data_IF_599009983905
#
_entry.id   IF_599009983905
#
_cell.length_a   1.000
_cell.length_b   1.000
_cell.length_c   1.000
_cell.angle_alpha   90.00
_cell.angle_beta   90.00
_cell.angle_gamma   90.00
#
_symmetry.space_group_name_H-M   'P 1'
#
loop_
_entity.id
_entity.type
_entity.pdbx_description
1 polymer ?
#
# COMPACT_ATOMS: atom_id res chain seq x y z
N UNK A 1 9.16 15.56 -7.21
CA UNK A 1 8.53 16.73 -8.11
C UNK A 1 9.49 17.23 -9.31
N UNK A 2 9.04 17.01 -10.91
CA UNK A 2 9.49 17.65 -11.95
C UNK A 2 8.98 18.46 -12.39
N UNK A 3 9.29 19.51 -13.15
CA UNK A 3 8.08 20.42 -14.17
C UNK A 3 6.85 19.44 -15.19
N UNK A 4 7.58 18.35 -15.51
CA UNK A 4 6.38 17.29 -15.60
C UNK A 4 5.33 16.09 -14.48
N UNK A 5 5.35 16.82 -13.32
CA UNK A 5 5.00 16.26 -12.77
C UNK A 5 3.50 16.57 -12.36
N UNK A 6 2.25 16.08 -12.93
CA UNK A 6 0.83 16.66 -12.56
C UNK A 6 0.28 15.62 -11.59
N UNK A 7 -1.33 16.19 -12.41
CA UNK A 7 -2.41 15.65 -11.33
C UNK A 7 -2.09 14.30 -11.11
N UNK A 8 -2.02 13.29 -12.28
CA UNK A 8 -2.43 12.25 -12.14
C UNK A 8 -0.94 11.37 -11.83
N UNK A 9 0.23 12.12 -11.42
CA UNK A 9 1.48 11.42 -10.75
C UNK A 9 0.78 11.52 -9.60
N UNK A 10 0.82 13.00 -9.12
CA UNK A 10 0.15 12.78 -7.73
C UNK A 10 -1.00 12.05 -7.09
N UNK A 11 -1.74 12.00 -7.67
CA UNK A 11 -3.12 11.11 -7.29
C UNK A 11 -2.32 9.55 -6.93
N UNK A 12 -1.31 9.01 -8.15
CA UNK A 12 -1.17 7.41 -7.85
C UNK A 12 -0.16 8.23 -7.04
N UNK A 13 0.84 9.12 -6.72
CA UNK A 13 1.88 9.02 -5.26
C UNK A 13 0.80 8.90 -4.20
N UNK A 14 0.04 9.31 -4.35
CA UNK A 14 -1.18 9.12 -2.66
C UNK A 14 -1.60 7.98 -2.35
N UNK A 15 -2.34 7.18 -3.59
CA UNK A 15 -3.07 5.56 -3.75
C UNK A 15 -1.23 4.76 -3.17
N UNK A 16 -0.26 4.97 -3.94
CA UNK A 16 0.44 3.81 -3.14
C UNK A 16 1.54 4.48 -2.41
N UNK A 17 1.30 5.37 -1.74
CA UNK A 17 1.57 6.05 -0.12
C UNK A 17 0.89 5.05 0.99
N UNK A 18 -0.78 4.70 0.17
CA UNK A 18 -1.18 4.06 1.19
C UNK A 18 -0.68 2.72 1.30
N UNK A 19 -0.29 1.67 0.36
CA UNK A 19 0.43 0.64 0.35
C UNK A 19 1.57 0.74 0.99
N UNK A 20 2.52 1.74 0.55
CA UNK A 20 3.49 1.81 1.72
C UNK A 20 3.60 1.63 3.22
N UNK A 21 2.60 2.71 3.53
CA UNK A 21 2.43 2.76 5.20
C UNK A 21 1.70 1.27 5.24
N UNK A 22 0.92 0.50 4.79
CA UNK A 22 0.07 -0.73 5.19
C UNK A 22 1.56 -1.75 5.38
N UNK A 23 2.42 -1.42 4.13
CA UNK A 23 3.57 -2.17 4.55
C UNK A 23 4.48 -2.16 5.29
N UNK A 24 4.97 -0.98 6.03
CA UNK A 24 5.40 -0.54 6.93
C UNK A 24 5.10 -1.05 8.30
N UNK A 25 3.57 -1.00 8.68
CA UNK A 25 2.37 -1.60 9.70
C UNK A 25 3.11 -3.06 10.04
N UNK A 26 2.73 -4.38 8.57
CA UNK A 26 3.00 -5.23 7.94
C UNK A 26 4.42 -5.76 8.66
N UNK A 27 5.34 -5.13 8.58
CA UNK A 27 6.92 -5.66 8.42
C UNK A 27 6.99 -5.32 10.42
N UNK A 28 6.77 -4.31 10.70
CA UNK A 28 6.71 -4.03 12.52
C UNK A 28 6.00 -5.42 12.83
N UNK A 29 4.79 -5.44 12.52
CA UNK A 29 4.02 -7.04 13.19
C UNK A 29 4.38 -8.23 12.99
N UNK A 30 5.06 -8.24 11.87
CA UNK A 30 6.14 -9.60 11.58
C UNK A 30 7.12 -10.01 12.58
N UNK A 31 7.79 -8.14 12.79
CA UNK A 31 8.91 -8.08 13.20
C UNK A 31 8.49 -8.47 14.70
N UNK A 32 7.68 -7.84 15.55
CA UNK A 32 6.99 -8.31 16.49
C UNK A 32 6.60 -9.31 17.16
N UNK A 33 5.78 -10.39 16.11
CA UNK A 33 5.27 -11.52 16.13
C UNK A 33 6.40 -12.99 15.92
N UNK A 34 7.41 -12.86 15.33
CA UNK A 34 8.44 -13.48 15.01
C UNK A 34 7.70 -14.92 13.96
N UNK A 35 6.53 -14.45 13.35
CA UNK A 35 5.54 -15.05 12.37
C UNK A 35 5.27 -13.89 11.08
N UNK A 36 5.66 -14.84 9.76
CA UNK A 36 5.12 -14.00 8.68
C UNK A 36 4.36 -14.08 8.23
N UNK A 37 3.63 -13.06 7.66
CA UNK A 37 2.09 -12.91 6.97
C UNK A 37 1.78 -13.68 5.65
N UNK A 38 1.13 -14.30 5.63
CA UNK A 38 1.04 -15.32 4.35
C UNK A 38 -0.05 -14.44 3.50
N UNK A 39 -1.54 -14.07 4.36
CA UNK A 39 -2.28 -13.47 3.40
C UNK A 39 -3.07 -12.11 4.43
N UNK A 40 -3.35 -11.18 3.31
CA UNK A 40 -3.30 -10.06 3.96
C UNK A 40 -5.26 -10.00 3.83
N UNK A 41 -5.85 -9.90 4.60
CA UNK A 41 -7.63 -9.73 4.83
C UNK A 41 -7.56 -7.85 4.72
N UNK A 42 -8.22 -7.64 3.61
CA UNK A 42 -8.90 -5.94 3.71
C UNK A 42 -10.39 -5.70 3.27
N UNK A 43 -10.64 -4.09 3.96
CA UNK A 43 -11.88 -4.12 3.90
C UNK A 43 -11.80 -2.82 4.09
N UNK A 44 -13.53 -2.08 3.68
CA UNK A 44 -13.19 -0.77 3.85
C UNK A 44 -13.49 0.10 2.39
N UNK A 45 -13.90 1.36 2.73
CA UNK A 45 -13.67 2.20 1.16
C UNK A 45 -12.62 2.16 0.44
N UNK A 46 -11.60 1.99 0.70
CA UNK A 46 -10.32 1.71 0.10
C UNK A 46 -10.00 0.90 -0.42
N UNK A 47 -10.64 -0.62 -0.71
CA UNK A 47 -10.30 -1.88 -0.85
C UNK A 47 -10.95 -2.07 -1.84
N UNK A 48 -12.12 -0.73 -2.27
CA UNK A 48 -13.32 -0.91 -3.97
C UNK A 48 -11.68 -0.78 -5.11
N UNK A 49 -10.71 0.29 -4.49
CA UNK A 49 -9.86 0.75 -5.70
C UNK A 49 -9.04 -0.90 -6.10
N UNK A 50 -8.92 -0.91 -7.22
CA UNK A 50 -8.31 -2.42 -7.82
C UNK A 50 -6.61 -2.06 -8.15
N UNK A 51 -6.47 -0.22 -8.45
CA UNK A 51 -5.29 -0.42 -8.56
C UNK A 51 -4.86 0.05 -6.83
N UNK A 52 -5.18 0.10 -6.06
CA UNK A 52 -4.84 0.63 -4.86
C UNK A 52 -4.27 -1.49 -4.55
N UNK A 53 -5.30 -2.04 -4.69
CA UNK A 53 -5.25 -3.62 -4.07
C UNK A 53 -4.18 -4.39 -4.43
N UNK A 54 -3.87 -3.77 -5.91
CA UNK A 54 -2.70 -4.65 -6.77
C UNK A 54 -1.36 -3.70 -6.62
N UNK A 55 -1.68 -2.98 -6.00
CA UNK A 55 -0.28 -2.08 -5.99
C UNK A 55 0.39 -2.57 -4.29
N UNK A 56 -0.78 -3.26 -3.62
CA UNK A 56 -0.38 -3.53 -1.89
C UNK A 56 -0.33 -4.80 -2.11
N UNK A 57 -0.48 -5.59 -3.03
CA UNK A 57 -0.23 -6.95 -3.27
C UNK A 57 1.34 -7.37 -3.43
N UNK A 58 1.40 -6.22 -4.74
CA UNK A 58 3.02 -6.22 -4.96
C UNK A 58 3.86 -5.47 -4.16
N UNK A 59 3.42 -4.91 -3.21
CA UNK A 59 4.38 -4.66 -1.95
C UNK A 59 4.62 -5.42 -0.79
N UNK A 60 3.99 -6.10 -1.11
CA UNK A 60 4.07 -7.48 0.34
C UNK A 60 4.07 -8.84 -0.32
#
# INVERSE_FOLDING_TARGET
ITRGTGRAEIVRATVEAMAYQTRDVVDAMAAASGTGITDLRVDGGASVNDLLMQFQADQL
#
